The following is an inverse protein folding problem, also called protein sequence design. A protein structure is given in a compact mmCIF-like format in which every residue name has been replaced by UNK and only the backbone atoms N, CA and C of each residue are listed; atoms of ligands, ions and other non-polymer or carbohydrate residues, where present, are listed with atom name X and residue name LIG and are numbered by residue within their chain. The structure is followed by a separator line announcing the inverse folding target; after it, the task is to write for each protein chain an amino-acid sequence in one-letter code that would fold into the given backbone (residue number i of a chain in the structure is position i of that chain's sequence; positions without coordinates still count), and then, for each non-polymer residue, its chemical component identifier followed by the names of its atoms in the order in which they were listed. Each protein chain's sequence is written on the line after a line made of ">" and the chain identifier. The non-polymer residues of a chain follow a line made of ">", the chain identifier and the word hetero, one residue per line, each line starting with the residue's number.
data_IF_892709466315
#
_entry.id   IF_892709466315
#
_cell.length_a   1.000
_cell.length_b   1.000
_cell.length_c   1.000
_cell.angle_alpha   90.00
_cell.angle_beta   90.00
_cell.angle_gamma   90.00
#
_symmetry.space_group_name_H-M   'P 1'
#
loop_
_entity.id
_entity.type
_entity.pdbx_description
1 polymer ?
#
# COMPACT_ATOMS: atom_id res chain seq x y z
N UNK A 1 1.37 -10.36 6.16
CA UNK A 1 1.34 -9.19 6.70
C UNK A 1 0.15 -8.79 6.41
N UNK A 2 -1.05 -8.92 6.11
CA UNK A 2 -2.24 -8.75 4.99
C UNK A 2 -3.34 -8.00 6.33
N UNK A 3 -3.28 -8.51 7.45
CA UNK A 3 -3.91 -7.28 8.43
C UNK A 3 -3.46 -5.89 8.53
N UNK A 4 -2.03 -5.52 8.28
CA UNK A 4 -1.63 -4.27 8.24
C UNK A 4 -2.21 -3.57 7.13
N UNK A 5 -1.88 -4.23 5.92
CA UNK A 5 -2.34 -3.72 4.64
C UNK A 5 -3.52 -3.26 4.63
N UNK A 6 -4.55 -4.17 5.63
CA UNK A 6 -5.89 -3.78 5.57
C UNK A 6 -6.01 -2.85 6.45
N UNK A 7 -5.20 -2.70 7.39
CA UNK A 7 -5.56 -1.05 8.23
C UNK A 7 -5.05 -0.07 7.46
N UNK A 8 -4.37 -0.33 6.92
CA UNK A 8 -3.56 0.99 5.58
C UNK A 8 -4.47 1.20 4.67
N UNK A 9 -4.66 0.09 4.44
CA UNK A 9 -6.06 0.52 2.57
C UNK A 9 -7.16 1.51 3.91
N UNK A 10 -7.52 0.96 5.07
CA UNK A 10 -8.84 1.57 5.42
C UNK A 10 -8.31 2.92 5.56
N UNK A 11 -7.59 3.50 6.26
CA UNK A 11 -6.88 4.56 6.22
C UNK A 11 -6.56 5.88 5.13
N UNK A 12 -6.09 4.45 4.27
CA UNK A 12 -6.03 5.69 2.99
C UNK A 12 -6.89 5.98 2.35
N UNK A 13 -8.19 4.84 2.64
CA UNK A 13 -9.46 5.11 1.63
C UNK A 13 -10.64 6.14 2.65
N UNK A 14 -10.35 6.27 3.93
CA UNK A 14 -10.98 7.06 4.59
C UNK A 14 -10.59 8.26 4.49
N UNK A 15 -9.15 8.23 4.33
CA UNK A 15 -8.27 10.09 4.70
C UNK A 15 -7.57 10.64 3.41
N UNK A 16 -7.87 9.94 1.70
CA UNK A 16 -7.17 9.55 0.55
C UNK A 16 -6.31 11.02 0.23
N UNK A 17 -6.95 12.23 0.96
CA UNK A 17 -6.22 13.59 1.06
C UNK A 17 -4.82 14.22 1.80
N UNK A 18 -4.53 13.30 2.95
CA UNK A 18 -3.90 13.08 3.93
C UNK A 18 -2.01 13.03 3.32
N UNK A 19 -1.07 13.89 3.61
CA UNK A 19 -0.50 13.93 2.73
C UNK A 19 1.21 12.98 3.80
N UNK A 20 1.08 11.80 3.09
CA UNK A 20 2.10 10.92 3.78
C UNK A 20 3.79 11.31 3.24
N UNK A 21 4.50 10.64 3.65
CA UNK A 21 5.87 10.49 2.80
C UNK A 21 6.65 9.59 3.67
N UNK A 22 7.82 9.27 2.92
CA UNK A 22 8.68 8.25 3.09
C UNK A 22 9.52 8.69 4.44
N UNK A 23 9.72 7.98 5.67
CA UNK A 23 10.63 8.64 7.07
C UNK A 23 11.72 9.03 6.40
N UNK A 24 12.47 8.25 5.56
CA UNK A 24 13.88 8.48 4.82
C UNK A 24 13.69 9.82 3.72
N UNK A 25 12.73 10.03 3.17
CA UNK A 25 12.72 11.04 2.44
C UNK A 25 11.58 12.19 2.31
N UNK A 26 11.54 12.46 3.23
CA UNK A 26 10.25 12.92 4.02
C UNK A 26 9.94 14.89 3.26
N UNK A 27 11.08 15.46 2.22
CA UNK A 27 10.91 16.12 1.46
C UNK A 27 10.09 15.73 0.48
N UNK A 28 9.77 14.82 0.19
CA UNK A 28 8.71 13.93 -1.27
C UNK A 28 7.77 13.56 -0.47
N UNK A 29 6.15 14.20 -0.24
CA UNK A 29 5.30 14.52 0.27
C UNK A 29 3.77 14.35 -0.71
N UNK A 30 3.42 12.75 -0.85
CA UNK A 30 2.22 12.19 -1.49
C UNK A 30 1.36 12.04 -0.91
N UNK A 31 0.51 11.74 -1.52
CA UNK A 31 -0.97 11.61 -0.97
C UNK A 31 -1.69 10.35 -0.76
N UNK A 32 -2.14 9.47 0.31
CA UNK A 32 -2.87 8.50 1.11
C UNK A 32 -3.17 7.60 -0.12
N UNK A 33 -4.08 8.21 -0.68
CA UNK A 33 -4.55 7.94 -1.85
C UNK A 33 -3.63 7.21 -2.94
N UNK A 34 -2.55 8.06 -3.41
CA UNK A 34 -1.23 7.37 -4.45
C UNK A 34 -0.57 6.42 -3.43
N UNK A 35 -0.14 7.27 -2.55
CA UNK A 35 0.36 5.93 -1.87
C UNK A 35 0.02 4.55 -1.96
N UNK A 36 -1.92 4.74 -1.66
CA UNK A 36 -2.10 2.99 -1.62
C UNK A 36 -2.26 2.45 -3.42
N UNK A 37 -2.42 3.04 -3.91
CA UNK A 37 -2.39 2.60 -5.47
C UNK A 37 -0.55 2.25 -5.83
N UNK A 38 0.28 2.89 -5.28
CA UNK A 38 1.22 2.63 -5.66
C UNK A 38 2.05 1.34 -4.69
N UNK A 39 1.58 1.39 -3.62
CA UNK A 39 1.44 -0.34 -2.99
C UNK A 39 0.79 -1.41 -3.92
N UNK A 40 -0.63 -1.05 -4.02
CA UNK A 40 -0.82 -2.16 -4.57
C UNK A 40 -0.49 -2.51 -5.83
N UNK A 41 0.03 -1.60 -7.24
CA UNK A 41 0.65 -1.77 -8.09
C UNK A 41 1.85 -2.55 -7.83
N UNK A 42 2.88 -2.58 -7.13
CA UNK A 42 4.21 -3.13 -6.44
C UNK A 42 3.58 -4.56 -6.48
N UNK A 43 2.23 -4.75 -5.54
CA UNK A 43 2.36 -6.21 -5.46
C UNK A 43 1.17 -7.17 -6.08
N UNK A 44 1.04 -6.06 -6.88
CA UNK A 44 0.12 -6.81 -8.70
C UNK A 44 1.59 -7.26 -9.15
N UNK A 45 2.12 -6.37 -9.23
CA UNK A 45 3.63 -6.57 -10.61
C UNK A 45 4.43 -7.83 -9.97
N UNK A 46 4.65 -7.34 -8.33
CA UNK A 46 5.25 -8.88 -7.43
C UNK A 46 4.38 -9.99 -7.53
N UNK A 47 3.46 -10.16 -7.53
CA UNK A 47 2.33 -11.47 -8.36
C UNK A 47 2.55 -11.65 -9.56
N UNK A 48 2.32 -10.74 -10.60
CA UNK A 48 2.86 -11.32 -11.94
C UNK A 48 3.86 -11.86 -12.36
N UNK A 49 4.91 -10.94 -11.63
CA UNK A 49 6.55 -11.12 -12.01
C UNK A 49 6.98 -12.61 -11.43
N UNK A 50 6.26 -12.72 -10.33
CA UNK A 50 6.80 -14.06 -9.26
C UNK A 50 7.56 -13.99 -8.36
N UNK A 51 7.90 -12.26 -7.74
CA UNK A 51 8.28 -12.00 -6.89
C UNK A 51 8.34 -12.89 -5.40
N UNK A 52 8.83 -12.80 -4.96
CA UNK A 52 8.85 -13.98 -3.74
C UNK A 52 9.39 -13.09 -2.29
N UNK A 53 9.93 -12.02 -2.22
CA UNK A 53 10.47 -10.72 -1.14
C UNK A 53 9.51 -10.45 -0.53
N UNK A 54 7.96 -10.11 -1.00
CA UNK A 54 7.01 -10.00 -0.06
C UNK A 54 5.85 -11.09 -0.03
N UNK A 55 4.79 -11.18 0.95
CA UNK A 55 3.61 -11.68 0.81
C UNK A 55 2.51 -10.85 -0.35
N UNK A 56 2.94 -11.00 -1.56
CA UNK A 56 2.12 -9.99 -2.07
C UNK A 56 0.85 -9.73 -1.75
N UNK A 57 0.37 -11.52 -1.90
CA UNK A 57 -1.24 -12.32 -2.45
C UNK A 57 -2.30 -11.92 -0.73
N UNK A 58 -0.81 -12.00 0.22
CA UNK A 58 -1.86 -11.09 1.40
C UNK A 58 -1.79 -9.71 1.46
N UNK A 59 -1.28 -8.76 1.15
CA UNK A 59 -0.99 -7.59 1.09
C UNK A 59 -2.45 -7.30 0.14
N UNK A 60 -2.60 -7.67 -1.13
CA UNK A 60 -3.69 -7.57 -2.63
C UNK A 60 -5.11 -7.87 -1.29
N UNK A 61 -5.24 -9.14 -0.99
CA UNK A 61 -6.31 -9.87 0.29
C UNK A 61 -6.77 -8.70 1.47
N UNK A 62 -5.24 -8.24 1.89
CA UNK A 62 -5.64 -7.35 3.25
C UNK A 62 -6.34 -5.84 2.63
N UNK A 63 -5.69 -5.69 1.32
CA UNK A 63 -6.25 -4.08 1.18
C UNK A 63 -7.49 -4.39 0.50
N UNK A 64 -8.03 -5.02 0.16
CA UNK A 64 -9.72 -5.23 -0.61
C UNK A 64 -10.34 -5.69 0.83
N UNK A 65 -9.37 -5.87 1.69
CA UNK A 65 -11.12 -6.20 2.80
C UNK A 65 -10.72 -5.15 3.89
N UNK A 66 -10.08 -4.37 3.84
CA UNK A 66 -9.57 -3.19 4.66
C UNK A 66 -9.98 -1.26 4.21
#
# INVERSE_FOLDING_TARGET
>A
SGAIMGTVSYICMQYPDLKVAIVFLPMFGFTAASALKGLLCMDSLGCLFGWRFFDHAAHLGGALWG
#
